data_IF_644392475092
#
_entry.id   IF_644392475092
#
_cell.length_a   1.000
_cell.length_b   1.000
_cell.length_c   1.000
_cell.angle_alpha   90.00
_cell.angle_beta   90.00
_cell.angle_gamma   90.00
#
_symmetry.space_group_name_H-M   'P 1'
#
loop_
_entity.id
_entity.type
_entity.pdbx_description
1 polymer ?
#
# COMPACT_ATOMS: atom_id res chain seq x y z
N UNK A 1 37.70 49.27 -9.91
CA UNK A 1 35.95 49.77 -10.85
C UNK A 1 36.26 49.39 -12.19
N UNK A 2 36.92 49.16 -13.11
CA UNK A 2 36.68 49.05 -14.16
C UNK A 2 36.65 47.95 -14.71
N UNK A 3 37.59 46.74 -14.41
CA UNK A 3 37.52 45.45 -14.98
C UNK A 3 35.96 44.84 -14.37
N UNK A 4 35.06 44.66 -13.31
CA UNK A 4 34.35 44.46 -13.00
C UNK A 4 32.88 44.40 -13.83
N UNK A 5 32.72 45.80 -15.02
CA UNK A 5 31.82 45.74 -15.55
C UNK A 5 31.93 45.10 -16.98
N UNK A 6 33.72 44.85 -17.28
CA UNK A 6 33.35 43.99 -18.43
C UNK A 6 33.49 42.81 -18.05
N UNK A 7 33.47 41.90 -17.30
CA UNK A 7 33.02 40.67 -17.22
C UNK A 7 31.57 40.45 -16.82
N UNK A 8 30.38 41.34 -16.60
CA UNK A 8 29.12 41.09 -16.58
C UNK A 8 28.62 41.22 -18.30
N UNK A 9 29.00 42.28 -19.14
CA UNK A 9 28.68 41.99 -20.24
C UNK A 9 28.82 40.60 -21.42
N UNK A 10 30.19 39.81 -20.98
CA UNK A 10 30.95 38.60 -21.26
C UNK A 10 29.91 37.93 -20.72
N UNK A 11 29.25 37.26 -20.24
CA UNK A 11 28.04 36.46 -19.29
C UNK A 11 26.96 36.54 -20.26
N UNK A 12 26.42 37.96 -20.25
CA UNK A 12 25.38 38.24 -21.38
C UNK A 12 25.16 37.45 -22.59
N UNK A 13 26.43 37.62 -23.97
CA UNK A 13 26.36 37.35 -24.83
C UNK A 13 25.88 36.17 -24.92
N UNK A 14 26.58 35.16 -23.73
CA UNK A 14 26.86 33.94 -24.30
C UNK A 14 25.47 33.08 -23.80
N UNK A 15 24.26 33.86 -22.86
CA UNK A 15 23.51 33.18 -22.64
C UNK A 15 22.32 32.87 -24.05
N UNK A 16 22.47 34.60 -24.97
CA UNK A 16 21.87 34.34 -26.04
C UNK A 16 22.32 33.62 -27.02
N UNK A 17 23.32 33.03 -27.32
CA UNK A 17 23.74 32.68 -27.96
C UNK A 17 23.25 31.09 -28.11
N UNK A 18 23.07 30.69 -26.62
CA UNK A 18 22.86 29.22 -26.57
C UNK A 18 21.13 29.04 -26.63
N UNK A 19 20.77 30.41 -25.94
CA UNK A 19 18.93 30.02 -26.43
C UNK A 19 18.75 30.20 -27.77
N UNK A 20 19.51 30.90 -28.61
CA UNK A 20 19.13 30.95 -30.09
C UNK A 20 19.24 29.06 -30.65
N UNK A 21 20.57 28.67 -30.72
CA UNK A 21 20.72 27.11 -30.83
C UNK A 21 19.67 26.28 -30.30
N UNK A 22 18.93 26.26 -29.35
CA UNK A 22 18.22 25.40 -28.49
C UNK A 22 16.68 25.77 -29.48
N UNK A 23 16.59 27.16 -30.13
CA UNK A 23 15.14 26.97 -30.52
C UNK A 23 15.20 26.65 -32.22
N UNK A 24 16.28 26.80 -32.69
CA UNK A 24 16.46 25.87 -34.23
C UNK A 24 16.30 24.21 -34.11
N UNK A 25 16.83 23.79 -33.04
CA UNK A 25 16.32 22.09 -32.74
C UNK A 25 14.66 21.81 -32.93
N UNK A 26 14.04 22.30 -32.45
CA UNK A 26 12.47 22.60 -32.40
C UNK A 26 12.10 22.61 -33.61
N UNK A 27 12.40 22.89 -34.52
CA UNK A 27 11.81 22.99 -36.14
C UNK A 27 12.03 22.29 -36.89
N UNK A 28 13.09 21.41 -36.99
CA UNK A 28 13.20 20.24 -38.16
C UNK A 28 12.80 19.33 -37.50
N UNK A 29 11.79 18.63 -36.73
CA UNK A 29 10.61 17.59 -35.97
C UNK A 29 9.73 17.15 -36.33
N UNK A 30 9.47 17.98 -37.61
CA UNK A 30 7.80 17.86 -37.83
C UNK A 30 8.02 17.69 -39.36
N UNK A 31 6.41 17.38 -39.99
CA UNK A 31 6.29 16.44 -41.73
C UNK A 31 6.59 15.61 -41.92
N UNK A 32 6.03 14.66 -42.06
CA UNK A 32 5.92 13.35 -43.26
C UNK A 32 5.45 12.06 -42.73
N UNK A 33 4.27 11.79 -43.49
CA UNK A 33 3.53 11.92 -43.99
C UNK A 33 2.14 11.73 -44.32
N UNK A 34 1.38 12.23 -44.74
CA UNK A 34 -0.39 11.57 -45.21
C UNK A 34 -0.60 10.88 -46.45
N UNK A 35 -0.50 9.66 -46.67
CA UNK A 35 -1.07 9.11 -47.77
C UNK A 35 -3.05 8.58 -48.29
N UNK A 36 -3.03 9.84 -48.78
CA UNK A 36 -4.89 8.89 -49.10
C UNK A 36 -5.14 8.18 -49.84
N UNK A 37 -6.07 7.24 -50.07
CA UNK A 37 -6.94 6.97 -51.37
C UNK A 37 -8.11 6.52 -50.80
N UNK A 38 -9.28 6.96 -51.93
CA UNK A 38 -10.19 7.27 -51.85
C UNK A 38 -11.32 6.35 -52.20
N UNK A 39 -12.68 7.12 -52.66
CA UNK A 39 -13.64 5.78 -53.49
C UNK A 39 -14.66 4.65 -51.92
N UNK A 40 -16.19 4.80 -52.28
CA UNK A 40 -16.60 5.78 -52.81
C UNK A 40 -18.36 6.23 -52.23
N UNK A 41 -19.20 7.03 -52.16
CA UNK A 41 -20.17 7.01 -52.01
C UNK A 41 -21.66 6.32 -52.31
N UNK A 42 -22.95 6.14 -51.94
CA UNK A 42 -23.83 5.43 -52.08
C UNK A 42 -24.82 4.98 -51.04
N UNK A 43 -26.31 6.26 -50.92
CA UNK A 43 -27.28 6.09 -49.78
C UNK A 43 -28.58 5.10 -50.34
N UNK A 44 -29.79 5.22 -49.76
CA UNK A 44 -29.77 4.17 -49.13
C UNK A 44 -31.44 3.71 -49.80
N UNK A 45 -32.02 2.61 -49.59
CA UNK A 45 -33.43 2.49 -49.35
C UNK A 45 -33.57 0.91 -48.55
N UNK A 46 -34.73 0.73 -48.38
CA UNK A 46 -35.16 -0.32 -47.00
C UNK A 46 -35.99 -1.76 -47.12
N UNK A 47 -35.24 -3.06 -46.41
CA UNK A 47 -36.06 -4.13 -46.95
C UNK A 47 -35.76 -4.34 -45.37
N UNK A 48 -36.96 -5.10 -44.99
CA UNK A 48 -37.59 -5.83 -43.67
C UNK A 48 -37.18 -7.38 -43.68
N UNK A 49 -36.49 -7.82 -42.62
CA UNK A 49 -37.03 -9.15 -41.87
C UNK A 49 -36.46 -10.23 -42.86
N UNK A 50 -35.27 -10.89 -41.54
CA UNK A 50 -35.56 -12.58 -41.73
C UNK A 50 -34.09 -12.78 -40.75
N UNK A 51 -34.67 -13.57 -39.62
CA UNK A 51 -33.64 -14.25 -38.29
C UNK A 51 -34.09 -14.97 -39.06
N UNK A 52 -32.33 -16.20 -39.16
CA UNK A 52 -31.96 -17.14 -39.24
C UNK A 52 -31.44 -17.87 -37.82
N UNK A 53 -31.73 -19.17 -37.68
CA UNK A 53 -31.45 -20.05 -35.63
C UNK A 53 -29.56 -20.23 -35.34
N UNK A 54 -29.63 -20.14 -34.30
CA UNK A 54 -28.24 -19.94 -33.62
C UNK A 54 -27.78 -21.38 -33.86
N UNK A 55 -26.45 -21.54 -34.08
CA UNK A 55 -25.76 -22.78 -34.90
C UNK A 55 -24.54 -22.42 -33.78
N UNK A 56 -23.36 -23.55 -33.30
CA UNK A 56 -22.59 -23.53 -32.12
C UNK A 56 -21.32 -22.06 -32.18
N UNK A 57 -21.58 -21.67 -31.65
CA UNK A 57 -19.88 -20.49 -31.12
C UNK A 57 -19.23 -21.63 -30.80
N UNK A 58 -18.11 -22.51 -31.60
CA UNK A 58 -17.02 -23.55 -30.99
C UNK A 58 -16.09 -22.02 -30.57
N UNK A 59 -15.76 -21.44 -29.34
CA UNK A 59 -14.85 -20.58 -28.81
C UNK A 59 -14.64 -20.55 -27.64
N UNK A 60 -14.05 -21.20 -26.91
CA UNK A 60 -13.82 -21.32 -25.39
C UNK A 60 -13.14 -19.90 -24.74
N UNK A 61 -13.31 -18.82 -24.74
CA UNK A 61 -12.75 -18.03 -23.71
C UNK A 61 -12.57 -18.51 -22.37
N UNK A 62 -11.94 -19.21 -21.68
CA UNK A 62 -12.25 -19.24 -20.43
C UNK A 62 -13.41 -18.52 -19.57
N UNK A 63 -13.65 -19.66 -19.06
CA UNK A 63 -14.99 -18.63 -18.25
C UNK A 63 -14.73 -18.22 -17.16
N UNK A 64 -14.88 -16.78 -16.37
CA UNK A 64 -14.78 -16.09 -15.64
C UNK A 64 -16.13 -16.38 -14.71
N UNK A 65 -16.42 -17.04 -13.77
CA UNK A 65 -17.19 -17.48 -13.11
C UNK A 65 -17.15 -18.58 -11.28
N UNK A 66 -17.79 -18.09 -10.02
CA UNK A 66 -16.95 -18.47 -8.97
C UNK A 66 -17.15 -19.64 -8.80
N UNK A 67 -17.26 -20.11 -7.13
CA UNK A 67 -17.15 -19.73 -6.14
C UNK A 67 -15.58 -20.59 -5.39
N UNK A 68 -15.76 -20.69 -4.37
CA UNK A 68 -15.78 -19.59 -3.06
C UNK A 68 -15.20 -18.44 -2.19
N UNK A 69 -15.20 -17.47 -1.83
CA UNK A 69 -14.65 -16.45 -0.75
C UNK A 69 -13.19 -16.44 -0.61
N UNK A 70 -12.60 -15.96 0.06
CA UNK A 70 -13.16 -14.46 0.84
C UNK A 70 -13.25 -13.04 -0.53
N UNK A 71 -14.48 -12.33 -0.60
CA UNK A 71 -15.22 -12.08 0.55
C UNK A 71 -15.82 -12.71 1.24
N UNK A 72 -15.48 -12.58 2.78
CA UNK A 72 -15.87 -13.18 3.65
C UNK A 72 -15.10 -14.09 4.53
N UNK A 73 -15.15 -15.57 3.57
CA UNK A 73 -14.56 -16.42 3.42
C UNK A 73 -15.24 -18.11 4.49
N UNK A 74 -15.37 -19.03 4.25
CA UNK A 74 -16.41 -20.46 4.64
C UNK A 74 -15.03 -21.67 4.16
N UNK A 75 -15.38 -22.61 5.02
CA UNK A 75 -14.24 -23.48 4.73
C UNK A 75 -14.16 -24.37 3.96
N UNK A 76 -13.11 -24.45 3.77
CA UNK A 76 -12.73 -25.85 3.25
C UNK A 76 -12.67 -26.51 2.27
N UNK A 77 -11.52 -26.21 1.25
CA UNK A 77 -11.17 -26.89 -0.33
C UNK A 77 -10.09 -26.34 -0.45
N UNK A 78 -8.85 -27.61 -0.77
CA UNK A 78 -7.88 -27.49 -1.38
C UNK A 78 -7.45 -26.57 -3.07
N UNK A 79 -7.44 -25.62 -3.60
CA UNK A 79 -7.53 -25.02 -4.79
C UNK A 79 -5.97 -25.17 -5.77
N UNK A 80 -6.31 -25.45 -6.81
CA UNK A 80 -5.11 -26.24 -7.64
C UNK A 80 -5.14 -25.32 -8.83
N UNK A 81 -5.11 -23.87 -8.84
CA UNK A 81 -5.10 -22.71 -9.63
C UNK A 81 -4.99 -21.50 -9.23
N UNK A 82 -4.68 -20.68 -10.15
CA UNK A 82 -4.27 -19.43 -9.55
C UNK A 82 -5.90 -18.43 -9.79
N UNK A 83 -6.19 -17.61 -8.51
CA UNK A 83 -7.52 -17.02 -8.67
C UNK A 83 -6.83 -15.32 -9.25
N UNK A 84 -7.58 -14.44 -10.12
CA UNK A 84 -7.68 -13.16 -10.08
C UNK A 84 -9.20 -12.96 -9.49
N UNK A 85 -9.49 -12.54 -8.14
CA UNK A 85 -11.00 -12.39 -7.68
C UNK A 85 -11.52 -11.04 -7.88
N UNK A 86 -12.20 -11.70 -9.24
CA UNK A 86 -13.68 -10.59 -9.79
C UNK A 86 -14.13 -10.16 -8.88
N UNK A 87 -14.42 -8.82 -8.38
CA UNK A 87 -15.51 -8.63 -7.33
C UNK A 87 -16.82 -8.91 -8.39
N UNK A 88 -17.37 -10.28 -7.80
CA UNK A 88 -18.61 -10.47 -8.49
C UNK A 88 -19.43 -9.62 -7.39
N UNK A 89 -19.90 -8.26 -7.87
CA UNK A 89 -20.97 -8.04 -7.07
C UNK A 89 -19.94 -7.31 -5.55
N UNK A 90 -20.38 -6.27 -5.76
CA UNK A 90 -20.83 -4.64 -4.94
C UNK A 90 -22.34 -4.93 -4.95
N UNK A 91 -22.61 -5.25 -6.19
CA UNK A 91 -24.54 -5.77 -6.35
C UNK A 91 -24.67 -7.03 -5.16
N UNK A 92 -23.80 -6.79 -4.05
CA UNK A 92 -25.06 -7.09 -2.82
C UNK A 92 -26.50 -5.88 -3.28
N UNK A 93 -27.25 -6.23 -3.34
CA UNK A 93 -28.51 -5.59 -4.21
C UNK A 93 -29.01 -5.30 -2.42
N UNK A 94 -29.27 -4.51 -2.27
CA UNK A 94 -29.91 -3.64 -0.66
C UNK A 94 -31.40 -4.77 -0.89
N UNK A 95 -30.84 -6.00 -0.55
CA UNK A 95 -31.85 -6.95 0.77
C UNK A 95 -32.03 -6.83 1.77
N UNK A 96 -31.72 -6.06 2.61
CA UNK A 96 -31.89 -5.47 3.79
C UNK A 96 -32.97 -4.70 4.15
N UNK A 97 -33.83 -4.67 2.43
CA UNK A 97 -35.71 -3.74 3.42
C UNK A 97 -35.21 -2.41 3.61
N UNK A 98 -35.90 -2.21 4.31
CA UNK A 98 -36.35 -1.45 5.31
C UNK A 98 -35.68 -1.30 6.70
N UNK A 99 -34.28 -1.02 6.59
CA UNK A 99 -34.06 -1.06 8.51
C UNK A 99 -34.92 -0.11 8.89
N UNK A 100 -35.45 -0.38 10.16
CA UNK A 100 -35.95 0.75 10.94
C UNK A 100 -34.63 1.79 11.87
N UNK A 101 -35.23 3.24 11.30
CA UNK A 101 -34.42 4.21 11.34
C UNK A 101 -34.00 4.30 13.22
N UNK A 102 -34.85 3.28 13.89
CA UNK A 102 -34.36 3.22 15.49
C UNK A 102 -33.70 1.45 15.73
N UNK A 103 -32.33 1.89 14.97
CA UNK A 103 -31.89 0.98 15.19
C UNK A 103 -30.40 1.09 15.55
N UNK A 104 -30.20 1.43 16.90
CA UNK A 104 -28.44 1.73 17.78
C UNK A 104 -27.78 1.25 17.11
N UNK A 105 -26.34 2.42 17.05
CA UNK A 105 -25.32 1.66 15.54
C UNK A 105 -24.56 0.01 16.31
N UNK A 106 -23.79 -0.29 16.03
CA UNK A 106 -22.85 -1.57 16.30
C UNK A 106 -21.52 -0.98 15.96
N UNK A 107 -20.78 -0.87 17.02
CA UNK A 107 -19.46 -0.32 16.62
C UNK A 107 -18.59 -1.92 16.88
N UNK A 108 -17.71 -2.42 16.09
CA UNK A 108 -17.16 -3.54 16.26
C UNK A 108 -15.53 -3.16 16.34
N UNK A 109 -14.69 -3.25 17.58
CA UNK A 109 -13.43 -3.05 17.42
C UNK A 109 -12.48 -4.42 16.81
N UNK A 110 -11.52 -3.91 16.31
CA UNK A 110 -10.64 -5.13 15.61
C UNK A 110 -9.80 -5.83 16.22
N UNK A 111 -8.97 -5.25 16.80
CA UNK A 111 -8.08 -5.62 17.33
C UNK A 111 -8.19 -6.09 19.16
N UNK A 112 -10.00 -5.69 19.43
CA UNK A 112 -10.20 -6.10 21.10
C UNK A 112 -10.51 -4.51 22.01
N UNK A 113 -10.96 -4.81 22.58
CA UNK A 113 -11.15 -3.31 23.53
C UNK A 113 -10.16 -3.18 24.52
N UNK A 114 -8.75 -3.77 24.29
CA UNK A 114 -7.55 -3.49 25.33
C UNK A 114 -6.50 -4.09 24.51
N UNK A 115 -5.73 -2.75 24.27
CA UNK A 115 -4.67 -2.78 22.63
C UNK A 115 -2.80 -2.25 23.34
N UNK A 116 -1.84 -2.70 23.26
CA UNK A 116 -1.11 -2.21 23.56
C UNK A 116 0.31 -1.70 22.21
N UNK A 117 0.79 -1.15 22.64
CA UNK A 117 1.78 0.06 21.82
C UNK A 117 2.84 0.51 22.18
N UNK A 118 3.69 0.63 21.57
CA UNK A 118 5.28 1.35 21.99
C UNK A 118 5.91 0.48 22.98
N UNK A 119 5.77 -0.79 23.55
CA UNK A 119 6.12 -1.52 24.27
C UNK A 119 7.27 -2.22 23.47
N UNK A 120 7.55 -2.31 22.24
CA UNK A 120 8.68 -2.82 20.79
C UNK A 120 9.14 -1.28 20.40
N UNK A 121 8.58 0.25 20.59
CA UNK A 121 9.15 0.97 20.33
C UNK A 121 8.23 1.70 19.25
N UNK A 122 8.56 2.24 17.90
CA UNK A 122 7.59 2.92 17.40
C UNK A 122 7.58 2.71 15.61
N UNK A 123 6.73 2.32 14.95
CA UNK A 123 7.38 2.13 13.23
C UNK A 123 6.74 3.27 12.28
N UNK A 124 6.31 3.90 13.44
CA UNK A 124 5.43 5.34 12.41
C UNK A 124 4.78 6.28 14.19
N UNK A 125 4.11 7.57 13.62
CA UNK A 125 3.79 8.66 14.30
C UNK A 125 2.94 7.75 15.01
N UNK A 126 2.05 6.93 14.58
CA UNK A 126 0.62 7.15 14.78
C UNK A 126 0.34 5.30 15.45
N UNK A 127 -0.64 5.28 16.51
CA UNK A 127 -0.99 4.57 16.49
C UNK A 127 -2.13 4.67 15.98
N UNK A 128 -2.75 3.34 15.51
CA UNK A 128 -4.27 3.05 14.71
C UNK A 128 -5.21 2.23 15.69
N UNK A 129 -6.26 2.88 15.77
CA UNK A 129 -6.84 2.11 16.40
C UNK A 129 -8.47 1.62 15.46
N UNK A 130 -8.36 0.37 14.65
CA UNK A 130 -9.32 -0.21 13.87
C UNK A 130 -10.31 -0.41 13.84
N UNK A 131 -11.32 -0.07 12.95
CA UNK A 131 -12.96 -1.01 13.24
C UNK A 131 -13.99 -0.85 12.38
N UNK A 132 -15.58 -1.07 12.28
CA UNK A 132 -15.92 -1.04 11.29
C UNK A 132 -17.53 -0.13 12.19
N UNK A 133 -18.54 0.18 12.15
CA UNK A 133 -19.68 0.74 12.37
C UNK A 133 -20.13 0.10 11.75
N UNK A 134 -22.02 -0.72 11.78
CA UNK A 134 -22.88 -0.89 11.07
C UNK A 134 -24.24 -0.03 12.13
N UNK A 135 -25.27 0.37 10.79
CA UNK A 135 -25.24 0.26 9.65
C UNK A 135 -24.79 1.69 9.03
N UNK A 136 -23.57 1.37 8.48
CA UNK A 136 -23.02 2.87 7.73
C UNK A 136 -24.72 3.82 7.52
N UNK A 137 -24.70 3.43 6.53
CA UNK A 137 -26.09 3.99 6.06
C UNK A 137 -27.12 4.85 7.16
N UNK A 138 -27.09 4.19 8.51
CA UNK A 138 -28.13 5.04 9.28
C UNK A 138 -26.62 5.98 10.09
N UNK A 139 -25.55 6.16 9.76
CA UNK A 139 -24.91 6.79 11.01
C UNK A 139 -24.82 7.82 10.53
N UNK A 140 -25.36 9.09 11.40
CA UNK A 140 -25.09 10.90 10.85
C UNK A 140 -24.04 11.38 11.81
N UNK A 141 -23.15 10.61 12.86
CA UNK A 141 -22.13 11.07 12.84
C UNK A 141 -21.49 9.99 13.87
N UNK A 142 -19.78 9.54 13.53
CA UNK A 142 -18.77 9.23 14.27
C UNK A 142 -17.70 10.09 14.82
N UNK A 143 -17.71 9.93 15.99
CA UNK A 143 -16.42 10.59 16.59
C UNK A 143 -15.38 9.66 17.44
N UNK A 144 -14.43 10.08 17.84
CA UNK A 144 -13.49 9.53 19.03
C UNK A 144 -13.40 10.65 19.91
N UNK A 145 -13.11 10.23 21.68
CA UNK A 145 -12.28 11.14 22.29
C UNK A 145 -11.15 10.52 22.68
N UNK A 146 -10.08 11.24 23.25
CA UNK A 146 -8.72 10.71 23.95
C UNK A 146 -9.06 11.24 25.42
N UNK A 147 -8.90 10.54 26.19
CA UNK A 147 -8.63 10.44 28.16
C UNK A 147 -9.31 11.93 28.32
N UNK A 148 -10.78 11.40 27.74
CA UNK A 148 -11.86 12.47 27.98
C UNK A 148 -11.83 14.08 27.51
N UNK A 149 -10.56 14.19 26.65
CA UNK A 149 -10.86 15.32 25.91
C UNK A 149 -12.37 15.50 24.84
N UNK A 150 -12.19 17.06 24.07
CA UNK A 150 -13.43 17.12 23.27
C UNK A 150 -13.46 16.14 21.98
N UNK A 151 -14.38 15.24 22.15
CA UNK A 151 -14.69 14.35 20.66
C UNK A 151 -14.56 14.85 19.51
N UNK A 152 -13.44 14.37 18.57
CA UNK A 152 -13.05 14.71 17.03
C UNK A 152 -13.86 14.00 16.19
N UNK A 153 -14.09 14.51 14.79
CA UNK A 153 -14.67 13.60 14.04
C UNK A 153 -13.86 12.72 13.19
N UNK A 154 -14.52 11.01 13.38
CA UNK A 154 -13.80 10.29 12.35
C UNK A 154 -14.79 10.46 10.75
N UNK A 155 -14.45 10.24 9.52
CA UNK A 155 -14.68 9.78 8.07
C UNK A 155 -15.11 8.10 8.83
N UNK A 156 -15.90 7.69 7.55
CA UNK A 156 -16.08 6.27 7.27
C UNK A 156 -15.91 5.29 5.98
N UNK A 157 -15.24 4.29 5.44
CA UNK A 157 -15.36 3.76 4.55
C UNK A 157 -16.68 3.56 4.29
N UNK A 158 -16.69 3.03 2.59
CA UNK A 158 -15.41 2.71 1.73
C UNK A 158 -15.22 4.09 1.06
N UNK A 159 -13.76 4.44 1.08
CA UNK A 159 -13.28 5.52 0.90
C UNK A 159 -12.27 5.57 -0.49
N UNK A 160 -12.29 4.13 -1.17
CA UNK A 160 -11.33 3.68 -1.97
C UNK A 160 -9.52 3.99 -1.88
N UNK A 161 -9.64 3.99 -0.34
CA UNK A 161 -7.77 3.93 0.15
C UNK A 161 -7.90 3.00 1.17
N UNK A 162 -7.82 3.70 2.91
CA UNK A 162 -7.16 3.08 3.87
C UNK A 162 -8.84 2.52 4.19
N UNK A 163 -9.79 3.33 4.29
CA UNK A 163 -11.05 2.61 4.60
C UNK A 163 -11.48 2.38 3.83
N UNK A 164 -11.55 0.94 3.90
CA UNK A 164 -11.94 -0.56 2.13
C UNK A 164 -13.18 -0.38 1.97
N UNK A 165 -14.08 -1.05 3.54
CA UNK A 165 -15.64 -1.60 3.26
C UNK A 165 -16.15 -0.54 3.86
N UNK A 166 -17.73 -0.40 3.57
CA UNK A 166 -18.83 0.62 4.39
C UNK A 166 -18.63 0.36 6.37
N UNK A 167 -18.84 1.57 6.37
CA UNK A 167 -18.75 1.55 8.09
C UNK A 167 -16.94 1.79 8.74
N UNK A 168 -15.83 1.17 7.63
CA UNK A 168 -14.57 1.10 8.17
C UNK A 168 -13.87 2.18 8.86
N UNK A 169 -12.99 2.78 9.64
CA UNK A 169 -12.98 3.66 10.78
C UNK A 169 -11.87 3.35 11.11
N UNK A 170 -10.01 4.47 10.89
CA UNK A 170 -9.27 4.29 11.49
C UNK A 170 -8.86 5.62 12.23
N UNK A 171 -8.85 5.55 13.80
CA UNK A 171 -8.55 6.30 14.69
C UNK A 171 -7.23 6.71 14.76
N UNK A 172 -6.52 7.62 14.12
CA UNK A 172 -4.74 8.12 14.35
C UNK A 172 -4.44 8.61 15.58
N UNK A 173 -3.97 8.27 16.48
CA UNK A 173 -3.53 8.89 17.72
C UNK A 173 -2.23 9.17 17.22
N UNK A 174 -1.72 10.10 17.72
CA UNK A 174 -0.49 11.18 18.02
C UNK A 174 0.27 10.52 19.13
N UNK A 175 1.68 9.73 19.47
CA UNK A 175 2.46 9.09 20.35
C UNK A 175 2.46 10.41 21.42
N UNK A 176 2.50 11.47 20.58
CA UNK A 176 2.96 12.58 21.43
C UNK A 176 2.24 13.29 22.35
N UNK A 177 0.75 12.68 22.14
CA UNK A 177 -0.37 12.86 23.00
C UNK A 177 -1.07 11.76 23.42
N UNK A 178 -0.09 10.67 23.61
CA UNK A 178 -0.45 9.71 24.43
C UNK A 178 0.29 9.81 25.60
N UNK A 179 -0.57 9.27 26.86
CA UNK A 179 0.50 9.28 28.40
C UNK A 179 0.86 7.64 28.27
N UNK A 180 2.35 8.02 28.81
CA UNK A 180 3.21 6.84 29.32
C UNK A 180 2.56 5.97 30.49
N UNK A 181 1.63 4.69 29.45
CA UNK A 181 0.69 3.70 30.56
C UNK A 181 -0.60 3.62 30.06
N UNK A 182 -1.82 3.87 30.72
CA UNK A 182 -3.19 3.94 30.26
C UNK A 182 -3.77 5.05 29.81
N UNK A 183 -3.90 4.89 28.65
CA UNK A 183 -4.93 5.71 28.20
C UNK A 183 -6.08 5.19 27.62
N UNK A 184 -7.49 5.90 27.88
CA UNK A 184 -8.80 5.74 27.52
C UNK A 184 -9.29 6.38 25.58
N UNK A 185 -9.54 6.00 25.32
CA UNK A 185 -10.21 6.05 23.84
C UNK A 185 -11.73 5.60 23.99
N UNK A 186 -12.70 7.06 23.78
CA UNK A 186 -14.24 6.35 23.30
C UNK A 186 -14.48 6.71 22.11
N UNK A 187 -14.86 5.51 21.52
CA UNK A 187 -15.28 5.84 20.11
C UNK A 187 -16.84 5.95 19.83
N UNK A 188 -17.81 6.71 19.81
CA UNK A 188 -18.87 7.19 19.66
C UNK A 188 -19.61 6.93 18.09
N UNK A 189 -20.54 6.59 18.17
CA UNK A 189 -21.62 6.50 16.66
C UNK A 189 -23.06 7.28 17.40
N UNK A 190 -23.35 7.77 16.04
CA UNK A 190 -24.57 8.48 16.64
C UNK A 190 -25.64 8.00 15.00
N UNK A 191 -26.85 7.51 15.13
CA UNK A 191 -27.77 7.64 14.31
C UNK A 191 -28.62 8.23 13.59
N UNK A 192 -28.96 8.56 12.48
CA UNK A 192 -30.07 9.81 12.13
C UNK A 192 -31.33 10.10 12.95
N UNK A 193 -31.60 8.53 13.72
CA UNK A 193 -32.86 9.05 14.45
C UNK A 193 -32.39 9.27 15.81
N UNK A 194 -30.87 9.91 16.10
CA UNK A 194 -30.07 9.90 17.41
C UNK A 194 -29.97 9.19 18.38
N UNK A 195 -29.61 7.76 18.37
CA UNK A 195 -29.53 6.67 19.11
C UNK A 195 -28.20 6.62 18.95
N UNK A 196 -27.37 6.04 19.87
CA UNK A 196 -25.78 6.17 20.01
C UNK A 196 -25.52 5.22 20.46
N UNK A 197 -24.36 4.54 20.30
CA UNK A 197 -23.79 3.67 21.22
C UNK A 197 -22.10 3.97 21.12
N UNK A 198 -21.56 3.52 22.46
CA UNK A 198 -20.02 4.15 22.09
C UNK A 198 -19.11 2.89 22.72
N UNK A 199 -17.96 2.51 21.91
CA UNK A 199 -16.93 1.92 22.14
C UNK A 199 -16.09 2.26 23.33
N UNK A 200 -15.47 1.71 24.13
CA UNK A 200 -14.43 2.42 25.15
C UNK A 200 -13.23 1.15 24.92
N UNK A 201 -12.10 1.79 24.14
CA UNK A 201 -11.15 0.83 24.06
C UNK A 201 -10.14 1.52 24.95
N UNK A 202 -9.34 0.34 25.64
CA UNK A 202 -7.95 0.71 26.76
C UNK A 202 -6.51 0.67 26.08
N UNK A 203 -5.83 1.96 26.16
CA UNK A 203 -5.12 1.78 25.19
C UNK A 203 -3.82 1.88 25.73
N UNK A 204 -2.68 1.19 26.10
CA UNK A 204 -1.52 0.83 26.86
C UNK A 204 -0.59 1.20 26.49
N UNK A 205 0.39 2.40 26.24
CA UNK A 205 1.20 3.09 25.36
C UNK A 205 2.83 2.61 26.16
N UNK A 206 3.48 2.80 25.60
CA UNK A 206 5.04 3.09 26.22
C UNK A 206 5.88 4.09 25.35
N UNK A 207 6.00 4.50 25.85
CA UNK A 207 6.88 6.11 25.89
C UNK A 207 8.46 5.60 25.83
N UNK A 208 8.97 6.22 25.08
CA UNK A 208 10.63 6.22 24.58
C UNK A 208 11.49 4.94 24.43
N UNK A 209 10.52 4.25 24.26
CA UNK A 209 11.00 2.75 24.09
C UNK A 209 11.41 2.67 22.37
N UNK A 210 12.32 1.82 21.95
CA UNK A 210 13.14 1.73 20.76
C UNK A 210 13.27 0.27 20.43
N UNK A 211 12.44 0.04 19.33
CA UNK A 211 12.98 -1.34 18.85
C UNK A 211 14.02 -1.75 18.34
N UNK A 212 14.50 -3.17 19.41
CA UNK A 212 15.27 -3.75 18.79
C UNK A 212 16.03 -4.22 17.62
N UNK A 213 17.61 -4.27 17.22
CA UNK A 213 17.75 -4.57 15.72
C UNK A 213 18.86 -5.29 16.34
N UNK A 214 19.48 -6.83 16.33
CA UNK A 214 18.26 -7.41 15.55
C UNK A 214 17.30 -7.61 16.01
N UNK A 215 15.94 -7.99 15.13
CA UNK A 215 14.80 -8.23 15.79
C UNK A 215 13.89 -9.68 15.02
N UNK A 216 13.31 -10.39 15.44
CA UNK A 216 12.76 -11.42 14.66
C UNK A 216 10.93 -11.62 14.86
N UNK A 217 10.24 -11.85 13.88
CA UNK A 217 8.84 -11.70 14.39
C UNK A 217 8.47 -13.68 15.25
N UNK A 218 7.32 -14.00 15.91
CA UNK A 218 7.29 -15.03 15.94
C UNK A 218 5.25 -14.73 16.18
N UNK A 219 5.05 -15.65 14.98
CA UNK A 219 3.62 -15.24 14.75
C UNK A 219 2.35 -15.99 15.49
N UNK A 220 3.12 -17.19 15.39
CA UNK A 220 3.20 -18.33 15.92
C UNK A 220 2.84 -18.21 17.26
N UNK A 221 3.60 -17.74 18.47
CA UNK A 221 3.81 -17.88 19.90
C UNK A 221 3.09 -16.68 20.31
N UNK A 222 3.27 -15.67 19.58
CA UNK A 222 2.25 -14.37 20.38
C UNK A 222 1.06 -14.16 20.84
N UNK A 223 0.78 -13.82 21.48
CA UNK A 223 -1.32 -13.63 21.90
C UNK A 223 -1.93 -12.77 20.66
N UNK A 224 -1.17 -11.75 20.28
CA UNK A 224 -2.14 -10.59 19.33
C UNK A 224 -0.74 -10.17 18.30
N UNK A 225 -1.29 -9.76 17.07
CA UNK A 225 -0.48 -9.03 15.89
C UNK A 225 0.10 -7.94 16.50
N UNK A 226 -0.16 -6.82 17.48
CA UNK A 226 -0.05 -6.27 18.25
C UNK A 226 1.25 -6.49 19.24
N UNK A 227 1.45 -7.97 19.80
CA UNK A 227 2.70 -8.11 20.57
C UNK A 227 4.22 -7.69 20.15
N UNK A 228 3.87 -8.36 18.37
CA UNK A 228 5.43 -8.51 18.04
C UNK A 228 5.53 -7.32 16.56
N UNK A 229 4.21 -7.11 16.42
CA UNK A 229 4.21 -5.59 15.14
C UNK A 229 3.45 -4.93 15.56
N UNK A 230 3.24 -3.95 14.60
CA UNK A 230 1.98 -2.83 14.50
C UNK A 230 1.34 -3.06 13.71
N UNK A 231 -0.15 -3.57 13.18
CA UNK A 231 -0.98 -3.18 12.42
C UNK A 231 -1.40 -1.90 12.14
N UNK A 232 -1.07 -0.95 10.76
CA UNK A 232 -1.23 0.34 10.48
C UNK A 232 -2.49 0.48 9.70
N UNK A 233 -2.82 -0.68 8.84
CA UNK A 233 -4.34 -0.59 8.24
C UNK A 233 -4.77 -2.16 7.62
N UNK A 234 -6.04 -1.81 7.83
CA UNK A 234 -6.79 -3.24 7.81
C UNK A 234 -7.02 -3.88 8.83
N UNK A 235 -7.86 -5.18 8.99
CA UNK A 235 -8.08 -6.09 9.81
C UNK A 235 -7.19 -7.23 9.33
N UNK A 236 -6.41 -8.19 10.09
CA UNK A 236 -5.23 -8.98 9.74
C UNK A 236 -5.69 -9.86 10.72
N UNK A 237 -5.93 -11.07 9.98
CA UNK A 237 -5.74 -12.50 11.18
C UNK A 237 -4.03 -13.30 11.02
N UNK A 238 -3.92 -13.79 12.46
CA UNK A 238 -3.14 -15.09 12.83
C UNK A 238 -3.27 -16.28 11.68
N UNK A 239 -3.20 -16.84 11.10
CA UNK A 239 -3.11 -18.30 10.85
C UNK A 239 -1.99 -19.07 10.56
N UNK A 240 -2.08 -20.09 10.72
CA UNK A 240 -0.88 -21.09 10.65
C UNK A 240 0.76 -20.59 10.54
N UNK A 241 0.74 -20.04 11.47
CA UNK A 241 1.85 -19.26 12.48
C UNK A 241 2.52 -17.78 10.90
N UNK A 242 1.13 -17.46 10.21
CA UNK A 242 1.46 -16.20 9.35
C UNK A 242 0.20 -15.67 9.59
N UNK A 243 0.73 -13.51 9.55
CA UNK A 243 -0.51 -13.06 9.27
C UNK A 243 -1.14 -12.57 7.88
N UNK A 244 -2.11 -13.01 7.63
CA UNK A 244 -2.58 -12.73 6.85
C UNK A 244 -4.07 -11.30 6.46
N UNK A 245 -4.46 -10.62 5.74
CA UNK A 245 -5.13 -9.55 5.62
C UNK A 245 -6.46 -10.62 5.44
N UNK A 246 -7.54 -9.98 6.56
CA UNK A 246 -8.77 -10.30 6.08
C UNK A 246 -9.46 -10.09 4.64
N UNK A 247 -9.20 -8.85 4.41
CA UNK A 247 -9.83 -8.14 3.02
C UNK A 247 -8.53 -7.48 2.49
N UNK A 248 -9.18 -8.15 0.72
CA UNK A 248 -8.63 -7.88 0.11
C UNK A 248 -8.60 -6.19 -0.58
N UNK A 249 -8.20 -5.50 -0.62
CA UNK A 249 -8.32 -3.69 -0.88
C UNK A 249 -6.97 -2.76 -1.01
N UNK A 250 -7.30 -1.41 -1.16
CA UNK A 250 -6.02 -0.48 -0.88
C UNK A 250 -5.38 -0.82 0.28
N UNK A 251 -4.02 -0.65 0.46
CA UNK A 251 -2.86 -0.36 1.45
C UNK A 251 -3.40 -1.58 2.83
N UNK A 252 -2.71 -2.52 2.92
CA UNK A 252 -3.18 -3.42 4.18
C UNK A 252 -1.64 -2.80 4.50
N UNK A 253 -1.35 -2.91 5.37
CA UNK A 253 -0.12 -2.63 5.96
C UNK A 253 0.00 -3.04 7.71
N UNK A 254 1.38 -3.53 7.55
CA UNK A 254 1.73 -4.13 8.83
C UNK A 254 3.11 -3.42 9.34
N UNK A 255 3.26 -2.80 10.18
CA UNK A 255 5.02 -2.54 10.58
C UNK A 255 5.51 -2.98 11.56
N UNK A 256 6.79 -2.70 11.22
CA UNK A 256 7.98 -3.89 12.17
C UNK A 256 9.31 -2.80 12.22
N UNK A 257 9.61 -2.46 13.53
CA UNK A 257 10.80 -2.09 13.83
C UNK A 257 10.87 -0.51 14.16
N UNK A 258 11.48 0.42 14.01
CA UNK A 258 11.87 1.39 14.79
C UNK A 258 11.84 2.99 13.97
N UNK A 259 10.99 3.82 13.99
CA UNK A 259 11.32 4.87 12.63
C UNK A 259 12.87 5.92 13.02
N UNK A 260 14.13 4.71 14.02
CA UNK A 260 15.43 5.44 14.14
C UNK A 260 16.29 4.06 13.60
N UNK A 261 15.61 3.26 13.07
CA UNK A 261 16.66 2.25 12.08
C UNK A 261 17.26 2.96 10.94
N UNK A 262 18.90 2.65 10.55
CA UNK A 262 19.15 3.23 9.73
C UNK A 262 19.44 2.32 8.37
N UNK A 263 20.12 1.11 8.62
CA UNK A 263 20.83 0.48 8.23
C UNK A 263 21.11 -1.10 8.18
N UNK A 264 19.76 -1.75 7.38
CA UNK A 264 19.37 -3.26 7.73
C UNK A 264 18.86 -3.76 6.65
N UNK A 265 19.01 -5.20 6.66
CA UNK A 265 18.62 -6.36 6.08
C UNK A 265 16.80 -6.86 6.45
N UNK A 266 16.50 -7.28 5.70
CA UNK A 266 15.20 -7.70 6.06
C UNK A 266 15.13 -8.80 5.01
N UNK A 267 14.46 -10.17 5.89
CA UNK A 267 14.02 -11.30 4.69
C UNK A 267 12.19 -11.74 5.86
N UNK A 268 11.71 -11.86 4.36
CA UNK A 268 9.90 -12.11 4.67
C UNK A 268 10.06 -13.35 4.08
N UNK A 269 9.03 -14.79 4.38
CA UNK A 269 8.55 -15.68 3.94
C UNK A 269 7.02 -14.87 4.01
N UNK A 270 7.18 -15.27 2.09
CA UNK A 270 5.74 -14.83 1.67
C UNK A 270 4.60 -15.86 0.61
N UNK A 271 3.11 -15.54 0.72
CA UNK A 271 2.68 -16.73 -0.02
C UNK A 271 1.54 -15.73 -0.93
N UNK A 272 1.50 -15.85 -2.29
CA UNK A 272 0.47 -15.19 -2.75
C UNK A 272 -0.66 -15.96 -2.94
N UNK A 273 -2.15 -15.51 -2.74
CA UNK A 273 -2.93 -16.71 -2.63
C UNK A 273 -3.87 -16.10 -4.25
N UNK A 274 -4.02 -14.58 -3.68
CA UNK A 274 -4.74 -14.02 -4.95
C UNK A 274 -4.72 -12.84 -5.32
N UNK A 275 -5.02 -11.62 -6.18
CA UNK A 275 -4.83 -10.55 -6.34
C UNK A 275 -6.23 -9.96 -6.75
N UNK A 276 -6.77 -8.78 -6.12
CA UNK A 276 -7.97 -7.90 -6.85
C UNK A 276 -8.22 -7.58 -7.89
N UNK A 277 -9.42 -7.97 -8.80
CA UNK A 277 -9.54 -7.88 -10.51
C UNK A 277 -9.56 -6.01 -10.90
N UNK A 278 -10.95 -5.84 -10.87
CA UNK A 278 -11.04 -4.61 -11.31
C UNK A 278 -10.64 -3.88 -10.57
N UNK A 279 -11.14 -3.50 -9.26
CA UNK A 279 -11.19 -2.60 -8.20
C UNK A 279 -9.75 -2.35 -8.49
N UNK A 280 -8.58 -3.47 -8.02
CA UNK A 280 -7.56 -2.64 -7.73
C UNK A 280 -6.57 -2.51 -8.88
N UNK A 281 -6.99 -2.39 -10.39
CA UNK A 281 -6.59 -1.91 -11.34
C UNK A 281 -6.68 -0.78 -11.79
N UNK A 282 -8.21 0.01 -11.06
CA UNK A 282 -8.60 1.01 -10.92
C UNK A 282 -7.77 2.30 -10.24
N UNK A 283 -7.97 3.66 -10.55
CA UNK A 283 -7.26 4.53 -9.49
C UNK A 283 -8.33 4.64 -8.36
N UNK A 284 -7.57 4.80 -7.03
CA UNK A 284 -6.49 5.84 -7.02
C UNK A 284 -5.43 4.52 -7.32
N UNK A 285 -5.59 3.16 -7.12
CA UNK A 285 -4.56 2.15 -7.03
C UNK A 285 -3.62 1.95 -8.05
N UNK A 286 -4.52 1.97 -9.57
CA UNK A 286 -3.40 1.69 -10.66
C UNK A 286 -3.02 -0.04 -10.80
N UNK A 287 -3.40 -0.76 -9.94
CA UNK A 287 -2.64 -1.89 -10.10
C UNK A 287 -2.36 -2.54 -8.65
N UNK A 288 -2.54 -3.76 -8.49
CA UNK A 288 -2.17 -4.63 -7.15
C UNK A 288 -0.55 -4.62 -6.78
N UNK A 289 -0.08 -4.53 -5.76
CA UNK A 289 1.29 -5.49 -5.43
C UNK A 289 1.33 -5.86 -3.81
N UNK A 290 2.83 -6.34 -3.51
CA UNK A 290 2.70 -7.01 -2.25
C UNK A 290 4.39 -6.64 -2.11
N UNK A 291 5.00 -6.38 -0.83
CA UNK A 291 6.33 -6.42 -0.68
C UNK A 291 6.81 -5.60 0.62
N UNK A 292 7.74 -4.36 0.35
CA UNK A 292 8.55 -4.53 1.66
C UNK A 292 8.79 -2.72 1.32
N UNK A 293 8.32 -1.53 2.17
CA UNK A 293 8.71 -0.52 2.43
C UNK A 293 9.45 -0.06 3.34
N UNK A 294 10.88 -0.14 2.61
CA UNK A 294 11.78 0.70 4.18
C UNK A 294 12.26 2.12 4.14
N UNK A 295 13.09 2.34 5.46
CA UNK A 295 13.06 3.54 6.04
C UNK A 295 11.48 4.43 6.01
N UNK A 296 10.40 3.76 6.34
CA UNK A 296 9.37 4.34 6.78
C UNK A 296 9.24 5.25 7.66
N UNK A 297 8.62 6.92 7.85
CA UNK A 297 8.58 7.77 8.70
C UNK A 297 6.89 7.61 9.02
N UNK A 298 5.75 7.00 8.50
CA UNK A 298 4.28 6.35 9.01
C UNK A 298 3.72 7.39 7.85
N UNK A 299 2.43 7.47 7.76
CA UNK A 299 1.40 8.03 7.21
C UNK A 299 1.71 10.01 7.12
N UNK A 300 1.39 10.70 6.59
CA UNK A 300 1.36 12.00 6.79
C UNK A 300 0.55 12.66 6.16
N UNK A 301 0.16 13.66 6.64
CA UNK A 301 -1.22 14.81 6.56
C UNK A 301 -0.92 15.09 4.59
N UNK A 302 -1.89 14.99 3.96
CA UNK A 302 -1.47 15.85 2.67
C UNK A 302 -2.49 16.89 2.37
N UNK A 303 -3.40 16.90 2.73
CA UNK A 303 -4.83 18.19 2.87
C UNK A 303 -5.36 18.05 4.24
N UNK A 304 -6.62 18.11 4.15
CA UNK A 304 -7.52 17.73 5.37
C UNK A 304 -8.33 16.53 5.68
N UNK A 305 -7.70 15.00 4.80
CA UNK A 305 -8.20 13.34 4.62
C UNK A 305 -8.16 13.42 6.24
N UNK A 306 -8.80 12.38 6.37
CA UNK A 306 -9.01 11.55 7.71
C UNK A 306 -9.51 9.60 7.05
N UNK A 307 -8.45 9.19 7.36
CA UNK A 307 -7.27 8.77 8.32
C UNK A 307 -6.59 9.39 6.93
N UNK A 308 -5.28 9.85 7.49
CA UNK A 308 -4.12 10.84 6.23
C UNK A 308 -3.66 9.37 5.31
N UNK A 309 -3.50 10.10 4.12
CA UNK A 309 -2.95 9.37 2.82
C UNK A 309 -2.12 9.83 2.59
N UNK A 310 -0.67 10.58 2.86
CA UNK A 310 0.42 10.83 2.47
C UNK A 310 1.45 9.77 2.93
N UNK A 311 2.49 9.04 2.29
CA UNK A 311 2.69 7.65 2.68
C UNK A 311 4.14 7.94 2.04
N UNK A 312 4.24 8.35 1.41
CA UNK A 312 5.89 9.01 0.42
C UNK A 312 7.08 9.03 1.14
N UNK A 313 6.93 9.30 2.14
CA UNK A 313 8.28 9.50 3.58
C UNK A 313 8.60 8.26 3.29
N UNK A 314 9.15 7.68 2.76
CA UNK A 314 10.01 6.42 2.59
C UNK A 314 11.04 6.66 2.08
N UNK A 315 11.92 5.08 1.98
CA UNK A 315 13.26 5.11 1.57
C UNK A 315 12.98 4.95 0.32
N UNK A 316 12.46 3.51 0.10
CA UNK A 316 12.34 2.43 -0.84
C UNK A 316 11.41 1.71 -0.44
N UNK A 317 10.39 1.60 -1.88
CA UNK A 317 9.18 -0.09 -1.59
C UNK A 317 9.73 -0.75 -2.73
N UNK A 318 10.49 -1.83 -2.43
CA UNK A 318 10.45 -2.92 -3.33
C UNK A 318 9.36 -4.18 -3.14
N UNK A 319 8.96 -4.79 -4.35
CA UNK A 319 7.24 -5.38 -4.78
C UNK A 319 7.60 -6.32 -5.78
N UNK A 320 6.42 -7.13 -5.67
CA UNK A 320 6.06 -7.54 -6.86
C UNK A 320 4.63 -6.75 -7.05
N UNK A 321 4.40 -6.34 -8.92
CA UNK A 321 3.92 -5.44 -9.03
C UNK A 321 3.02 -5.72 -10.29
N UNK A 322 1.39 -6.24 -10.05
CA UNK A 322 0.64 -6.45 -11.51
C UNK A 322 0.04 -5.08 -11.85
N UNK A 323 0.08 -4.54 -13.44
CA UNK A 323 -0.03 -3.80 -14.29
C UNK A 323 -0.98 -3.87 -15.35
N UNK A 324 -1.81 -3.32 -16.10
CA UNK A 324 -2.57 -3.32 -16.63
C UNK A 324 -2.23 -2.45 -17.92
N UNK A 325 -1.86 -3.01 -19.12
CA UNK A 325 -1.67 -2.09 -20.34
C UNK A 325 -2.99 -1.67 -20.82
N UNK A 326 -2.83 -0.60 -21.69
CA UNK A 326 -4.32 -0.08 -23.05
C UNK A 326 -5.04 -0.89 -23.45
N UNK A 327 -4.49 -2.16 -24.00
CA UNK A 327 -5.62 -3.49 -24.43
C UNK A 327 -6.05 -4.32 -22.97
N UNK A 328 -5.68 -3.84 -21.81
CA UNK A 328 -6.43 -4.52 -20.89
C UNK A 328 -5.17 -6.18 -20.66
N UNK A 329 -4.38 -5.99 -20.82
CA UNK A 329 -3.95 -6.71 -20.30
C UNK A 329 -3.26 -7.24 -19.12
N UNK A 330 -2.82 -8.23 -18.28
CA UNK A 330 -2.48 -7.80 -17.13
C UNK A 330 -1.42 -8.51 -16.98
N UNK A 331 0.32 -8.02 -16.79
CA UNK A 331 1.48 -8.41 -16.33
C UNK A 331 1.93 -7.91 -14.72
N UNK A 332 2.62 -9.44 -14.49
CA UNK A 332 3.45 -8.34 -13.30
C UNK A 332 5.09 -8.57 -13.75
N UNK A 333 5.75 -8.15 -12.43
CA UNK A 333 6.96 -7.83 -12.33
C UNK A 333 7.62 -7.62 -11.10
N UNK A 334 9.10 -7.51 -10.83
CA UNK A 334 9.60 -6.94 -9.75
C UNK A 334 9.61 -5.08 -9.94
N UNK A 335 9.33 -4.44 -9.04
CA UNK A 335 9.44 -2.42 -9.06
C UNK A 335 10.46 -2.16 -8.03
N UNK A 336 10.96 -1.65 -8.15
CA UNK A 336 11.62 -0.84 -6.81
C UNK A 336 10.48 0.47 -7.12
N UNK A 337 10.37 1.42 -6.23
CA UNK A 337 9.78 2.67 -5.92
C UNK A 337 10.80 3.67 -4.84
N UNK A 338 11.31 5.01 -4.73
CA UNK A 338 12.15 5.70 -4.06
C UNK A 338 11.39 6.69 -3.48
N UNK A 339 11.79 7.73 -2.71
CA UNK A 339 10.97 8.98 -2.05
C UNK A 339 10.67 9.67 -3.10
N UNK A 340 10.88 10.53 -3.78
CA UNK A 340 10.57 10.97 -4.66
C UNK A 340 8.95 10.79 -5.62
N UNK A 341 8.07 11.33 -4.96
CA UNK A 341 6.73 10.57 -5.09
C UNK A 341 6.19 9.62 -5.62
N UNK A 342 7.48 8.78 -4.91
CA UNK A 342 7.32 6.99 -5.29
C UNK A 342 8.00 6.86 -6.58
N UNK A 343 9.02 7.29 -7.16
CA UNK A 343 9.60 7.38 -8.42
C UNK A 343 10.11 6.28 -8.49
N UNK A 344 9.65 4.89 -9.56
CA UNK A 344 10.76 4.38 -10.18
C UNK A 344 11.93 4.19 -10.13
N UNK A 345 12.59 3.78 -9.64
CA UNK A 345 14.25 3.53 -9.30
C UNK A 345 14.90 2.21 -10.13
N UNK A 346 13.86 1.15 -10.22
CA UNK A 346 14.61 -0.20 -10.96
C UNK A 346 13.60 -0.66 -10.92
N UNK A 347 13.48 -1.86 -11.73
CA UNK A 347 12.73 -2.66 -12.43
C UNK A 347 13.07 -4.33 -13.13
N UNK A 348 12.20 -5.35 -12.20
CA UNK A 348 12.55 -6.58 -13.52
C UNK A 348 11.73 -6.98 -13.66
N UNK A 349 10.97 -6.84 -15.02
CA UNK A 349 10.26 -7.56 -15.71
C UNK A 349 10.13 -9.37 -15.90
N UNK A 350 11.00 -9.44 -15.61
CA UNK A 350 11.60 -11.06 -15.91
C UNK A 350 10.75 -12.14 -14.80
N UNK A 351 11.07 -11.38 -13.58
CA UNK A 351 10.57 -12.12 -12.19
C UNK A 351 9.60 -12.05 -11.68
N UNK A 352 8.43 -12.89 -12.40
CA UNK A 352 6.84 -13.39 -12.45
C UNK A 352 6.63 -14.09 -10.97
N UNK A 353 5.69 -13.64 -10.54
CA UNK A 353 5.18 -14.43 -9.13
C UNK A 353 4.16 -15.27 -9.15
N UNK A 354 4.57 -16.75 -8.77
CA UNK A 354 3.38 -17.72 -9.08
C UNK A 354 2.44 -17.58 -7.69
N UNK A 355 1.30 -17.84 -7.81
CA UNK A 355 0.70 -18.18 -6.76
C UNK A 355 0.29 -19.42 -5.93
N UNK A 356 0.28 -19.11 -4.99
CA UNK A 356 0.08 -20.38 -3.58
C UNK A 356 1.78 -20.92 -4.27
N UNK A 357 2.72 -20.24 -4.18
CA UNK A 357 3.94 -20.54 -4.17
C UNK A 357 4.71 -19.75 -3.05
N UNK A 358 5.36 -20.48 -2.25
CA UNK A 358 6.13 -20.13 -0.79
C UNK A 358 7.03 -18.98 -1.56
N UNK A 359 7.62 -17.70 -1.50
CA UNK A 359 8.88 -16.57 -2.07
C UNK A 359 9.07 -16.47 -0.35
N UNK A 360 10.92 -16.40 -0.21
CA UNK A 360 11.75 -15.15 0.11
C UNK A 360 11.46 -13.75 -0.16
N UNK A 361 10.79 -12.84 0.00
CA UNK A 361 11.68 -11.49 -0.48
C UNK A 361 12.58 -10.89 0.72
N UNK A 362 13.67 -10.35 0.09
CA UNK A 362 14.46 -9.88 0.76
C UNK A 362 14.79 -8.47 0.47
N UNK A 363 14.93 -7.22 1.11
CA UNK A 363 15.24 -6.42 0.66
C UNK A 363 16.43 -5.87 1.96
N UNK A 364 17.13 -4.69 1.65
CA UNK A 364 18.27 -4.01 2.23
C UNK A 364 18.47 -2.86 1.92
N UNK A 365 18.83 -1.65 2.90
CA UNK A 365 19.41 -0.36 2.82
C UNK A 365 20.47 -0.12 3.34
N UNK A 366 21.56 0.76 2.52
CA UNK A 366 22.40 0.50 3.69
C UNK A 366 23.25 1.79 2.81
N UNK A 367 23.44 2.77 4.45
CA UNK A 367 23.83 4.35 4.11
C UNK A 367 25.04 4.43 3.07
N UNK A 368 25.55 5.65 2.41
CA UNK A 368 26.35 5.77 1.22
C UNK A 368 26.14 7.20 0.92
N UNK A 369 27.43 7.82 0.93
CA UNK A 369 27.70 8.77 0.28
C UNK A 369 27.31 9.88 -0.67
N UNK A 370 26.13 9.26 -1.58
CA UNK A 370 25.19 9.87 -2.07
C UNK A 370 23.84 9.07 -2.47
N UNK A 371 23.29 9.32 -1.75
CA UNK A 371 21.72 8.65 -1.47
C UNK A 371 22.49 6.91 -0.94
N UNK A 372 21.34 6.74 -0.05
CA UNK A 372 21.42 5.03 0.38
C UNK A 372 20.96 4.03 -1.06
N UNK A 373 22.12 2.84 -0.90
CA UNK A 373 21.96 1.80 -1.71
C UNK A 373 20.50 0.66 -0.80
N UNK A 374 19.88 0.87 -1.73
CA UNK A 374 18.55 -0.17 -1.91
C UNK A 374 18.74 -1.62 -2.65
N UNK A 375 18.70 -2.29 -2.08
CA UNK A 375 18.71 -4.02 -2.93
C UNK A 375 17.68 -4.71 -2.61
N UNK A 376 16.65 -5.23 -3.41
CA UNK A 376 16.22 -6.01 -3.78
C UNK A 376 15.85 -7.37 -4.24
N UNK A 377 15.48 -8.68 -3.67
CA UNK A 377 15.34 -9.37 -4.25
C UNK A 377 14.30 -11.12 -3.97
N UNK A 378 14.18 -11.99 -4.74
CA UNK A 378 13.41 -12.63 -4.17
C UNK A 378 13.53 -14.31 -5.13
N UNK A 379 13.13 -15.15 -4.03
CA UNK A 379 13.73 -16.48 -5.06
C UNK A 379 12.39 -17.61 -3.63
N UNK A 380 12.26 -18.75 -4.44
CA UNK A 380 11.24 -19.93 -4.04
C UNK A 380 11.66 -19.92 -2.77
N UNK A 381 10.89 -20.62 -1.82
CA UNK A 381 11.48 -20.97 -0.51
C UNK A 381 12.19 -22.52 -0.36
N UNK A 382 11.72 -22.92 -1.04
CA UNK A 382 12.09 -24.37 -1.58
C UNK A 382 14.03 -24.28 -2.33
N UNK A 383 14.59 -23.23 -2.90
CA UNK A 383 15.71 -22.90 -3.61
C UNK A 383 16.57 -22.43 -2.46
N UNK A 384 17.51 -22.30 -2.82
CA UNK A 384 19.25 -21.74 -2.65
C UNK A 384 18.61 -20.03 -2.37
N UNK A 385 19.15 -19.73 -1.46
CA UNK A 385 19.13 -17.88 -1.60
C UNK A 385 20.25 -17.44 -3.05
N UNK A 386 19.52 -16.65 -4.12
CA UNK A 386 20.29 -16.27 -5.01
C UNK A 386 21.51 -15.47 -4.29
N UNK A 387 22.74 -15.86 -5.04
CA UNK A 387 23.81 -14.33 -4.72
C UNK A 387 24.08 -13.52 -5.38
N UNK A 388 23.41 -13.57 -6.51
CA UNK A 388 22.78 -12.04 -7.06
C UNK A 388 21.18 -11.84 -6.18
N UNK A 389 21.38 -10.12 -6.57
CA UNK A 389 19.95 -9.51 -6.05
C UNK A 389 19.72 -8.88 -7.80
N UNK A 390 18.19 -9.50 -7.97
CA UNK A 390 17.45 -9.42 -8.65
C UNK A 390 17.64 -7.51 -9.18
N UNK A 391 17.37 -6.62 -7.90
CA UNK A 391 17.30 -5.24 -8.17
C UNK A 391 18.74 -4.85 -7.06
N UNK A 392 19.14 -3.64 -7.66
CA UNK A 392 20.03 -2.44 -6.78
C UNK A 392 19.80 -1.57 -7.27
N UNK A 393 19.54 -0.30 -6.82
CA UNK A 393 19.57 0.97 -7.09
C UNK A 393 19.99 1.85 -5.56
N UNK A 394 20.05 3.50 -6.25
CA UNK A 394 20.66 4.56 -5.57
C UNK A 394 19.47 4.92 -4.63
N UNK A 395 19.19 5.14 -4.09
CA UNK A 395 18.30 6.09 -3.12
C UNK A 395 18.54 7.69 -3.97
N UNK A 396 17.17 8.20 -3.61
CA UNK A 396 17.67 9.90 -3.77
C UNK A 396 18.00 10.80 -2.35
N UNK A 397 19.37 11.56 -2.44
CA UNK A 397 20.00 12.29 -1.63
C UNK A 397 19.09 12.65 -0.25
N UNK A 398 17.88 12.82 -0.46
CA UNK A 398 17.12 13.35 0.45
C UNK A 398 16.57 12.78 0.97
N UNK A 399 16.32 11.48 0.69
CA UNK A 399 15.34 10.50 1.08
C UNK A 399 15.44 10.30 2.91
N UNK A 400 14.86 9.52 3.10
CA UNK A 400 14.91 9.97 5.23
C UNK A 400 15.90 8.98 5.13
N UNK A 401 16.68 8.91 6.23
CA UNK A 401 18.16 8.60 6.59
C UNK A 401 17.87 7.73 7.57
N UNK A 402 16.50 7.20 7.74
CA UNK A 402 16.17 6.32 8.58
C UNK A 402 14.43 6.19 8.76
N UNK A 403 14.00 4.71 8.76
CA UNK A 403 12.60 4.45 9.10
C UNK A 403 12.60 3.15 9.60
N UNK A 404 10.75 2.70 9.75
CA UNK A 404 10.48 0.96 10.14
C UNK A 404 10.81 0.81 8.58
N UNK A 405 9.93 -0.77 9.00
CA UNK A 405 9.90 -1.59 7.61
C UNK A 405 8.10 -1.79 8.02
N UNK A 406 7.63 -1.75 6.45
CA UNK A 406 6.19 -1.68 6.41
C UNK A 406 6.24 -3.26 5.42
N UNK A 407 5.56 -3.67 5.73
CA UNK A 407 4.43 -5.16 4.83
C UNK A 407 3.53 -4.27 4.21
N UNK A 408 3.34 -4.23 2.91
CA UNK A 408 2.60 -4.43 1.78
C UNK A 408 2.09 -5.12 1.30
N UNK A 409 0.38 -5.21 1.49
CA UNK A 409 -0.40 -6.02 0.69
C UNK A 409 -1.52 -5.07 0.00
N UNK A 410 -1.08 -4.50 -1.00
CA UNK A 410 -2.00 -3.49 -1.75
C UNK A 410 -2.63 -4.22 -2.85
N UNK A 411 -4.39 -4.43 -2.85
CA UNK A 411 -5.27 -5.17 -3.44
C UNK A 411 -4.56 -6.48 -3.61
N UNK A 412 -3.77 -7.13 -2.45
CA UNK A 412 -3.31 -8.84 -2.21
C UNK A 412 -3.93 -9.38 -1.32
N UNK A 413 -4.84 -10.55 -1.24
CA UNK A 413 -4.26 -11.51 -0.44
C UNK A 413 -3.29 -12.33 -0.68
N UNK A 414 -2.73 -12.42 0.83
CA UNK A 414 -1.32 -13.03 0.99
C UNK A 414 -1.22 -13.13 2.54
N UNK A 415 -0.15 -14.52 2.55
CA UNK A 415 0.53 -14.44 4.48
C UNK A 415 1.50 -14.04 4.26
N UNK A 416 2.08 -13.48 5.45
CA UNK A 416 3.04 -13.07 5.85
C UNK A 416 4.06 -14.34 6.56
N UNK A 417 4.70 -14.92 6.72
CA UNK A 417 5.59 -15.79 7.70
C UNK A 417 6.79 -14.70 8.33
N UNK A 418 7.12 -15.22 9.28
CA UNK A 418 8.04 -14.83 10.37
C UNK A 418 9.53 -13.47 10.01
N UNK A 419 8.87 -12.38 10.13
CA UNK A 419 9.85 -11.18 9.19
C UNK A 419 11.48 -11.20 10.38
N UNK A 420 12.51 -11.73 9.75
CA UNK A 420 13.54 -11.68 10.08
C UNK A 420 14.25 -9.93 10.00
N UNK A 421 14.63 -9.22 10.78
CA UNK A 421 15.60 -7.87 10.49
C UNK A 421 16.73 -8.15 11.13
N UNK A 422 17.92 -7.78 10.25
CA UNK A 422 19.52 -7.61 10.76
C UNK A 422 19.91 -6.04 10.46
N UNK A 423 20.86 -5.79 11.58
CA UNK A 423 22.05 -4.67 11.03
C UNK A 423 23.02 -4.80 10.07
N UNK A 424 22.79 -3.82 9.59
CA UNK A 424 24.28 -3.65 8.39
C UNK A 424 25.13 -2.61 8.86
N UNK A 425 26.67 -2.87 8.46
CA UNK A 425 27.23 -1.64 8.41
C UNK A 425 27.86 -0.62 7.34
N UNK A 426 27.29 0.35 7.65
CA UNK A 426 27.02 1.84 7.17
C UNK A 426 28.50 1.91 6.08
N UNK A 427 28.20 2.05 4.23
CA UNK A 427 29.28 2.42 3.24
C UNK A 427 29.56 3.92 3.86
N UNK A 428 30.65 3.73 4.88
CA UNK A 428 31.34 5.43 5.09
C UNK A 428 33.05 4.90 4.86
N UNK A 429 33.30 6.16 3.84
CA UNK A 429 34.82 6.31 3.63
C UNK A 429 35.23 6.21 4.59
N UNK A 430 36.35 4.98 5.38
CA UNK A 430 37.10 5.23 6.55
C UNK A 430 38.17 6.83 6.21
N UNK A 431 37.47 7.57 7.23
CA UNK A 431 38.34 8.69 7.64
C UNK A 431 39.38 7.86 8.32
N UNK A 432 40.92 7.75 7.50
CA UNK A 432 41.85 7.84 7.87
C UNK A 432 42.53 8.73 8.72
N UNK A 433 42.31 9.36 9.49
CA UNK A 433 43.01 10.53 10.29
C UNK A 433 44.47 10.16 10.68
N UNK A 434 44.85 10.18 9.58
CA UNK A 434 46.84 10.32 9.98
C UNK A 434 47.28 10.99 11.26
N UNK A 435 47.37 10.17 12.21
CA UNK A 435 48.14 10.22 13.39
C UNK A 435 49.35 10.96 13.79
#
# INVERSE_FOLDING_TARGET
MILLKRLFQLHSLWLSIVLFLLLHALLLFSVASKTVQAQSTSTPAPTTIAVPPAGPISGTAPSLIGTDAKPGLSQGSILTTPLIYAHQDRAVASLEGPLAADVAPVLTIWYGATQSFGHLGNPQRWVNLLGNVTPKRLIASLVYSLNGAPPQPLSMGADKRRLAQDGDFNVELDINALQDGVNTVVVTATNTSNEKSAATITLNYTAGTVWPLPYTTNWAGAASIHEVAQVVDGEWVREGGTIRPTWLDYDRLVGIGDRSWTDYEVVVPVTIHAVDGDDGFNPPSSGPGIGLLLRWQGHFQQASEQPRTGWQELGALGWFRWNRDGGGNIFAGLQLLGYYAGKEIAVDPTTVPAFKTPYFLKMSVQTAPVGDIYRFKVWEQDQPEPAAWNMVAQGDANGPDSGSVLLVAHHIDASFGDVSVRPLSAIRPKLAVNA
#
